data_IF_403626330823
#
_entry.id   IF_403626330823
#
_cell.length_a   1.000
_cell.length_b   1.000
_cell.length_c   1.000
_cell.angle_alpha   90.00
_cell.angle_beta   90.00
_cell.angle_gamma   90.00
#
_symmetry.space_group_name_H-M   'P 1'
#
loop_
_entity.id
_entity.type
_entity.pdbx_description
1 polymer ?
#
# COMPACT_ATOMS: atom_id res chain seq x y z
N UNK A 1 7.57 37.78 -10.82
CA UNK A 1 7.62 36.22 -11.07
C UNK A 1 5.83 35.64 -10.56
N UNK A 2 5.45 36.18 -9.50
CA UNK A 2 4.20 35.63 -8.59
C UNK A 2 3.33 36.37 -10.14
N UNK A 3 3.18 37.39 -10.76
CA UNK A 3 2.48 38.09 -11.77
C UNK A 3 1.91 37.39 -13.22
N UNK A 4 3.66 36.37 -13.19
CA UNK A 4 3.60 35.42 -14.81
C UNK A 4 3.17 34.36 -14.12
N UNK A 5 3.44 33.45 -12.72
CA UNK A 5 3.29 32.23 -12.15
C UNK A 5 1.59 32.56 -12.46
N UNK A 6 0.59 33.58 -11.46
CA UNK A 6 -0.52 33.86 -11.50
C UNK A 6 -1.34 33.40 -12.83
N UNK A 7 -0.46 34.08 -13.57
CA UNK A 7 -1.23 33.90 -15.23
C UNK A 7 -1.56 32.62 -16.18
N UNK A 8 -0.85 31.65 -15.40
CA UNK A 8 -0.75 30.11 -16.02
C UNK A 8 -2.00 29.70 -15.44
N UNK A 9 -2.04 28.57 -16.41
CA UNK A 9 -3.45 27.43 -16.04
C UNK A 9 -2.73 26.87 -15.35
N UNK A 10 -4.27 25.99 -14.66
CA UNK A 10 -3.79 25.30 -13.38
C UNK A 10 -3.02 24.50 -13.89
N UNK A 11 -2.74 23.16 -14.59
CA UNK A 11 -1.98 22.59 -15.36
C UNK A 11 -0.42 22.64 -15.30
N UNK A 12 -0.26 23.78 -16.08
CA UNK A 12 0.73 24.70 -15.92
C UNK A 12 1.41 25.10 -14.87
N UNK A 13 0.71 25.86 -13.97
CA UNK A 13 1.41 25.72 -12.47
C UNK A 13 1.72 25.09 -11.78
N UNK A 14 0.84 23.71 -12.05
CA UNK A 14 1.31 22.48 -11.27
C UNK A 14 2.53 22.13 -12.06
N UNK A 15 2.82 22.33 -13.32
CA UNK A 15 3.82 21.43 -14.14
C UNK A 15 5.16 22.31 -13.72
N UNK A 16 4.61 23.37 -13.30
CA UNK A 16 6.21 24.96 -13.17
C UNK A 16 6.59 24.80 -11.69
N UNK A 17 5.79 24.04 -11.10
CA UNK A 17 6.07 24.07 -9.64
C UNK A 17 6.39 22.78 -9.16
N UNK A 18 6.25 21.75 -10.36
CA UNK A 18 7.24 20.31 -9.73
C UNK A 18 8.48 20.84 -10.54
N UNK A 19 8.56 21.35 -11.74
CA UNK A 19 10.18 21.61 -12.28
C UNK A 19 10.85 22.53 -11.29
N UNK A 20 10.16 23.00 -10.51
CA UNK A 20 11.10 24.15 -9.68
C UNK A 20 10.75 24.39 -8.29
N UNK A 21 10.41 22.92 -7.81
CA UNK A 21 10.11 22.92 -6.45
C UNK A 21 11.35 22.96 -5.20
N UNK A 22 12.64 22.97 -5.69
CA UNK A 22 13.53 23.42 -4.46
C UNK A 22 14.07 24.56 -5.08
N UNK A 23 14.11 25.83 -6.04
CA UNK A 23 14.25 26.57 -6.29
C UNK A 23 13.21 27.81 -5.56
N UNK A 24 11.84 27.19 -6.12
CA UNK A 24 10.86 28.04 -5.64
C UNK A 24 11.06 29.43 -4.89
N UNK A 25 10.50 30.70 -5.14
CA UNK A 25 10.43 31.59 -4.09
C UNK A 25 9.90 31.74 -3.22
N UNK A 26 10.49 32.00 -1.75
CA UNK A 26 8.81 31.94 -0.97
C UNK A 26 8.07 32.65 -0.84
N UNK A 27 7.50 33.55 -1.22
CA UNK A 27 6.39 33.95 -2.14
C UNK A 27 5.67 33.59 -2.39
N UNK A 28 5.70 32.55 -3.22
CA UNK A 28 5.09 31.47 -4.26
C UNK A 28 5.06 30.37 -3.40
N UNK A 29 5.67 29.59 -1.95
CA UNK A 29 5.25 28.32 -1.57
C UNK A 29 4.09 28.40 -1.23
N UNK A 30 3.61 29.36 -0.40
CA UNK A 30 2.00 28.51 -0.18
C UNK A 30 1.15 28.39 -0.95
N UNK A 31 0.97 29.54 -1.89
CA UNK A 31 0.24 29.09 -3.35
C UNK A 31 0.14 28.06 -3.71
N UNK A 32 1.95 27.89 -4.43
CA UNK A 32 2.26 26.49 -4.55
C UNK A 32 1.92 25.24 -4.20
N UNK A 33 2.01 25.34 -2.38
CA UNK A 33 1.51 23.75 -2.09
C UNK A 33 0.32 23.95 -1.69
N UNK A 34 -0.57 25.21 -2.37
CA UNK A 34 -2.21 24.45 -2.12
C UNK A 34 -2.87 24.06 -3.77
N UNK A 35 -1.69 24.82 -4.27
CA UNK A 35 -1.43 24.03 -6.15
C UNK A 35 -1.37 22.66 -6.20
N UNK A 36 -0.65 22.29 -5.64
CA UNK A 36 0.05 21.00 -5.52
C UNK A 36 -0.64 19.89 -4.76
N UNK A 37 -1.20 20.42 -3.54
CA UNK A 37 -2.46 19.70 -3.01
C UNK A 37 -3.72 19.05 -3.67
N UNK A 38 -3.78 20.15 -4.06
CA UNK A 38 -5.41 20.22 -5.06
C UNK A 38 -4.85 19.46 -5.95
N UNK A 39 -3.80 19.32 -7.02
CA UNK A 39 -3.64 18.35 -8.24
C UNK A 39 -3.33 17.25 -7.77
N UNK A 40 -3.69 16.71 -6.65
CA UNK A 40 -3.34 15.45 -5.84
C UNK A 40 -1.79 14.98 -5.85
N UNK A 41 -1.07 16.05 -6.16
CA UNK A 41 0.40 15.82 -6.19
C UNK A 41 1.08 15.71 -4.56
N UNK A 42 0.14 15.21 -3.99
CA UNK A 42 0.63 15.02 -2.12
C UNK A 42 2.00 15.38 -2.03
N UNK A 43 2.63 14.27 -2.31
CA UNK A 43 4.10 14.37 -2.25
C UNK A 43 5.10 15.46 -2.64
N UNK A 44 4.87 16.00 -3.78
CA UNK A 44 5.34 17.21 -3.88
C UNK A 44 5.38 18.85 -2.89
N UNK A 45 3.53 18.61 -2.46
CA UNK A 45 3.18 19.37 -1.68
C UNK A 45 3.52 19.47 -0.23
N UNK A 46 3.66 18.71 -0.13
CA UNK A 46 4.69 17.87 1.56
C UNK A 46 5.86 18.34 1.25
N UNK A 47 6.96 18.36 -0.10
CA UNK A 47 8.44 18.70 0.41
C UNK A 47 8.71 19.89 0.51
N UNK A 48 7.70 20.37 -0.61
CA UNK A 48 7.68 22.02 -0.35
C UNK A 48 7.13 22.46 0.64
N UNK A 49 6.38 22.13 1.54
CA UNK A 49 6.05 22.41 2.78
C UNK A 49 6.93 22.33 3.96
N UNK A 50 7.49 21.11 4.05
CA UNK A 50 8.71 20.58 4.72
C UNK A 50 10.01 21.78 4.57
N UNK A 51 10.57 22.06 2.75
CA UNK A 51 11.83 22.48 2.49
C UNK A 51 11.41 23.48 3.26
N UNK A 52 10.31 24.47 3.06
CA UNK A 52 10.29 25.92 3.41
C UNK A 52 9.74 26.09 4.86
N UNK A 53 9.98 25.58 5.95
CA UNK A 53 9.73 24.96 6.99
C UNK A 53 8.62 25.07 7.64
N UNK A 54 7.56 25.07 6.70
CA UNK A 54 6.12 24.45 6.81
C UNK A 54 5.48 23.56 7.85
N UNK A 55 6.75 22.83 8.60
CA UNK A 55 6.35 21.46 9.18
C UNK A 55 4.78 21.13 9.70
N UNK A 56 3.79 22.25 10.27
CA UNK A 56 2.58 22.05 10.71
C UNK A 56 1.56 21.63 9.23
N UNK A 57 1.70 22.09 8.53
CA UNK A 57 1.15 22.63 6.94
C UNK A 57 1.41 21.08 6.15
N UNK A 58 2.74 20.84 6.19
CA UNK A 58 2.97 19.22 5.59
C UNK A 58 2.21 18.53 6.78
N UNK A 59 2.30 17.88 7.32
CA UNK A 59 1.93 17.45 8.36
C UNK A 59 0.10 17.56 8.37
N UNK A 60 -0.55 18.60 8.13
CA UNK A 60 -1.97 18.43 7.50
C UNK A 60 -2.21 17.58 5.98
N UNK A 61 -1.35 18.27 5.20
CA UNK A 61 -1.91 17.73 4.34
C UNK A 61 -1.60 16.05 4.19
N UNK A 62 -0.60 15.38 4.97
CA UNK A 62 -0.74 14.06 5.23
C UNK A 62 -1.79 13.78 5.95
N UNK A 63 -1.56 13.89 6.69
CA UNK A 63 -2.96 13.57 7.42
C UNK A 63 -4.53 13.51 6.95
N UNK A 64 -4.53 14.67 6.08
CA UNK A 64 -6.00 14.63 4.97
C UNK A 64 -5.79 13.56 4.07
N UNK A 65 -4.71 13.35 3.46
CA UNK A 65 -4.20 12.19 2.66
C UNK A 65 -4.33 10.63 2.95
N UNK A 66 -4.65 11.03 4.33
CA UNK A 66 -4.32 9.63 5.08
C UNK A 66 -2.95 8.68 5.44
N UNK A 67 -2.10 9.49 5.08
CA UNK A 67 -0.48 9.14 5.67
C UNK A 67 -0.38 9.50 6.53
N UNK A 68 -0.56 8.83 7.91
CA UNK A 68 -0.67 9.38 9.11
C UNK A 68 0.98 8.98 9.65
N UNK A 69 1.54 7.54 8.60
CA UNK A 69 2.86 7.33 9.21
C UNK A 69 3.89 8.25 8.82
N UNK A 70 3.78 8.98 7.34
CA UNK A 70 4.77 10.05 7.18
C UNK A 70 4.77 11.50 7.90
N UNK A 71 3.19 11.35 8.34
CA UNK A 71 2.85 12.90 9.28
C UNK A 71 3.98 12.64 10.40
N UNK A 72 3.69 11.49 11.24
CA UNK A 72 4.38 10.89 12.15
C UNK A 72 5.99 11.39 12.13
N UNK A 73 6.33 10.79 10.83
CA UNK A 73 7.87 10.75 10.97
C UNK A 73 8.34 12.30 10.91
N UNK A 74 7.83 13.43 10.13
CA UNK A 74 7.87 14.99 9.75
C UNK A 74 7.81 15.10 11.18
N UNK A 75 6.37 14.98 12.30
CA UNK A 75 6.57 15.48 13.56
C UNK A 75 7.60 15.14 14.29
N UNK A 76 8.44 13.62 14.23
CA UNK A 76 9.38 13.03 15.23
C UNK A 76 10.49 13.63 14.36
N UNK A 77 10.95 13.96 13.43
CA UNK A 77 11.96 14.89 12.85
C UNK A 77 11.86 16.42 13.66
N UNK A 78 11.18 16.88 13.35
CA UNK A 78 10.73 18.32 14.20
C UNK A 78 10.82 18.02 15.61
N UNK A 79 10.74 17.18 16.52
CA UNK A 79 11.08 16.83 17.59
C UNK A 79 9.75 17.24 18.14
N UNK A 80 8.63 16.90 17.59
CA UNK A 80 7.37 16.90 18.38
C UNK A 80 6.91 15.64 18.45
N UNK A 81 7.86 15.30 19.56
CA UNK A 81 7.29 13.32 20.06
C UNK A 81 5.78 13.22 20.37
N UNK A 82 5.32 13.67 21.01
CA UNK A 82 3.72 13.83 21.83
C UNK A 82 2.76 13.99 20.56
N UNK A 83 3.06 14.85 19.62
CA UNK A 83 2.94 14.43 18.31
C UNK A 83 2.47 13.67 17.49
N UNK A 84 4.22 13.29 17.32
CA UNK A 84 4.45 12.18 16.86
C UNK A 84 3.53 10.40 17.15
N UNK A 85 3.13 10.58 18.63
CA UNK A 85 2.81 9.24 19.04
C UNK A 85 1.47 9.49 18.82
N UNK A 86 1.10 10.70 18.99
CA UNK A 86 -0.99 10.89 18.51
C UNK A 86 -0.97 10.19 16.94
N UNK A 87 -0.18 10.97 16.07
CA UNK A 87 -0.52 10.46 14.50
C UNK A 87 0.05 8.81 14.25
N UNK A 88 0.90 8.65 15.30
CA UNK A 88 0.52 6.79 15.36
C UNK A 88 -0.42 6.22 15.74
N UNK A 89 -0.99 6.84 16.89
CA UNK A 89 -2.59 6.10 16.57
C UNK A 89 -3.89 6.68 16.18
N UNK A 90 -3.50 7.23 15.39
CA UNK A 90 -4.84 7.90 14.87
C UNK A 90 -4.58 7.26 13.81
N UNK A 91 -3.43 7.07 13.15
CA UNK A 91 -3.12 6.39 11.93
C UNK A 91 -3.15 4.50 12.26
N UNK A 92 -2.96 4.20 13.73
CA UNK A 92 -3.47 3.05 14.02
C UNK A 92 -5.01 2.49 13.62
N UNK A 93 -5.79 3.24 14.32
CA UNK A 93 -7.29 3.66 14.47
C UNK A 93 -7.72 3.75 12.42
N UNK A 94 -7.43 4.31 12.21
CA UNK A 94 -7.62 4.52 10.53
C UNK A 94 -7.17 3.57 9.64
N UNK A 95 -6.15 2.90 9.69
CA UNK A 95 -5.71 1.92 8.87
C UNK A 95 -6.17 0.51 9.24
N UNK A 96 -6.33 0.52 10.77
CA UNK A 96 -7.23 -1.06 11.07
C UNK A 96 -8.61 -0.67 10.08
N UNK A 97 -9.42 0.62 10.49
CA UNK A 97 -10.63 0.95 9.87
C UNK A 97 -10.97 0.68 8.11
N UNK A 98 -9.62 1.08 7.88
CA UNK A 98 -9.78 0.90 6.45
C UNK A 98 -8.78 -0.51 6.07
N UNK A 99 -8.72 -1.05 6.80
CA UNK A 99 -8.35 -2.65 6.77
C UNK A 99 -7.01 -3.14 5.81
N UNK A 100 -6.59 -1.38 5.79
CA UNK A 100 -4.97 -1.62 5.83
C UNK A 100 -3.62 -2.00 6.68
N UNK A 101 -3.94 -3.57 6.89
CA UNK A 101 -3.71 -4.04 7.98
C UNK A 101 -1.65 -3.77 7.73
N UNK A 102 -0.72 -3.99 6.69
CA UNK A 102 0.67 -3.42 6.88
C UNK A 102 0.69 -2.51 6.90
N UNK A 103 0.01 -1.29 7.05
CA UNK A 103 0.43 -0.04 7.54
C UNK A 103 -0.24 0.16 9.20
N UNK A 104 -1.36 -0.58 9.40
CA UNK A 104 -1.75 -0.72 10.93
C UNK A 104 -0.42 -1.36 11.71
N UNK A 105 -0.39 -2.50 11.52
CA UNK A 105 1.55 -3.06 11.95
C UNK A 105 2.74 -2.33 11.95
N UNK A 106 2.25 -1.99 11.36
CA UNK A 106 3.83 -0.41 11.29
C UNK A 106 3.52 0.72 12.39
N UNK A 107 2.28 1.14 12.13
CA UNK A 107 2.22 2.16 13.40
C UNK A 107 2.06 1.18 14.78
N UNK A 108 1.36 0.37 14.88
CA UNK A 108 1.60 -0.74 16.26
C UNK A 108 2.75 -0.99 16.45
N UNK A 109 3.69 -1.28 15.52
CA UNK A 109 4.70 -1.64 16.11
C UNK A 109 5.09 -0.03 16.77
N UNK A 110 5.52 1.07 15.88
CA UNK A 110 6.73 2.57 16.18
C UNK A 110 5.48 2.46 17.07
N UNK A 111 4.41 2.31 17.85
CA UNK A 111 3.88 2.68 19.36
C UNK A 111 4.20 1.81 20.47
N UNK A 112 5.25 0.48 20.23
CA UNK A 112 5.43 -0.44 20.81
C UNK A 112 3.98 -1.06 21.71
N UNK A 113 3.17 -1.94 20.84
CA UNK A 113 2.22 -2.11 21.04
C UNK A 113 2.79 -3.79 21.25
N UNK A 114 1.93 -4.54 22.25
CA UNK A 114 2.25 -6.26 22.25
C UNK A 114 2.21 -6.71 21.30
N UNK A 115 3.14 -7.60 21.06
CA UNK A 115 3.09 -8.63 20.13
C UNK A 115 1.96 -9.37 20.09
N UNK A 116 1.39 -9.84 21.06
CA UNK A 116 0.09 -10.52 20.61
C UNK A 116 -1.00 -9.91 19.73
N UNK A 117 -1.35 -8.32 20.41
CA UNK A 117 -1.63 -7.50 19.41
C UNK A 117 -1.64 -7.47 18.20
N UNK A 118 -0.22 -6.83 17.63
CA UNK A 118 0.59 -6.70 16.46
C UNK A 118 0.32 -8.40 15.67
N UNK A 119 0.44 -9.69 16.26
CA UNK A 119 -0.32 -10.79 15.81
C UNK A 119 -1.71 -10.61 15.14
N UNK A 120 -2.82 -10.31 16.06
CA UNK A 120 -4.10 -10.13 15.80
C UNK A 120 -4.05 -8.95 14.23
N UNK A 121 -3.53 -8.32 14.51
CA UNK A 121 -3.21 -7.30 13.07
C UNK A 121 -3.22 -8.11 11.73
N UNK A 122 -2.24 -8.93 11.98
CA UNK A 122 -1.45 -9.51 11.02
C UNK A 122 -2.01 -10.88 10.75
N UNK A 123 -2.80 -11.56 11.77
CA UNK A 123 -3.91 -12.46 11.05
C UNK A 123 -5.28 -11.99 10.12
N UNK A 124 -5.46 -11.02 10.61
CA UNK A 124 -6.59 -10.22 10.14
C UNK A 124 -6.34 -9.90 8.90
N UNK A 125 -4.93 -9.16 8.52
CA UNK A 125 -4.89 -9.28 6.99
C UNK A 125 -4.37 -10.08 6.64
N UNK A 126 -4.44 -11.35 6.50
CA UNK A 126 -4.03 -12.52 6.26
C UNK A 126 -5.28 -12.74 5.87
N UNK A 127 -6.37 -13.15 6.80
CA UNK A 127 -7.98 -13.60 6.23
C UNK A 127 -8.46 -12.32 5.72
N UNK A 128 -7.97 -11.03 5.29
CA UNK A 128 -8.80 -10.46 4.45
C UNK A 128 -8.46 -10.68 3.28
N UNK A 129 -6.82 -10.91 3.08
CA UNK A 129 -6.25 -10.74 1.48
C UNK A 129 -7.07 -12.29 1.28
N UNK A 130 -6.94 -13.56 1.97
CA UNK A 130 -7.54 -14.89 1.55
C UNK A 130 -9.27 -14.56 1.07
N UNK A 131 -9.75 -13.49 1.54
CA UNK A 131 -10.87 -13.75 0.74
C UNK A 131 -11.61 -13.41 -0.53
N UNK A 132 -11.58 -13.93 -1.00
CA UNK A 132 -11.86 -14.16 -2.52
C UNK A 132 -11.05 -15.17 -3.51
N UNK A 133 -9.96 -15.64 -2.47
CA UNK A 133 -9.29 -16.79 -3.62
C UNK A 133 -10.10 -18.00 -3.12
N UNK A 134 -10.66 -18.83 -3.97
CA UNK A 134 -11.49 -19.82 -3.60
C UNK A 134 -10.20 -20.68 -4.00
N UNK A 135 -9.46 -20.99 -2.68
CA UNK A 135 -8.94 -22.21 -2.63
C UNK A 135 -9.69 -23.59 -3.35
N UNK A 136 -10.75 -23.55 -2.91
CA UNK A 136 -11.84 -25.09 -2.73
C UNK A 136 -12.05 -24.89 -4.14
N UNK A 137 -12.41 -23.83 -5.37
CA UNK A 137 -12.64 -24.22 -7.00
C UNK A 137 -11.32 -24.15 -7.33
N UNK A 138 -10.15 -23.40 -6.94
CA UNK A 138 -8.99 -23.77 -7.82
C UNK A 138 -8.49 -24.93 -7.59
N UNK A 139 -8.94 -25.73 -6.15
CA UNK A 139 -8.34 -27.18 -6.14
C UNK A 139 -9.52 -28.31 -7.13
N UNK A 140 -10.34 -27.66 -7.36
CA UNK A 140 -11.75 -28.61 -7.98
C UNK A 140 -11.55 -28.91 -9.24
N UNK A 141 -11.06 -27.29 -9.64
CA UNK A 141 -10.65 -27.00 -11.31
C UNK A 141 -9.09 -28.04 -11.64
N UNK A 142 -7.84 -27.95 -10.57
CA UNK A 142 -6.92 -28.40 -10.90
C UNK A 142 -7.38 -30.21 -10.23
N UNK A 143 -8.10 -30.70 -9.90
CA UNK A 143 -8.50 -32.24 -10.37
C UNK A 143 -9.31 -32.40 -11.22
N UNK A 144 -10.58 -31.74 -11.89
CA UNK A 144 -10.89 -31.77 -12.78
C UNK A 144 -9.66 -31.58 -14.45
N UNK A 145 -8.60 -30.61 -14.53
CA UNK A 145 -7.64 -31.12 -15.41
C UNK A 145 -6.98 -31.92 -15.04
N UNK A 146 -6.73 -32.86 -13.84
CA UNK A 146 -6.22 -33.91 -13.96
C UNK A 146 -6.91 -35.20 -13.98
N UNK A 147 -8.31 -35.35 -13.78
CA UNK A 147 -8.98 -36.18 -14.50
C UNK A 147 -9.40 -36.56 -15.82
N UNK A 148 -9.43 -34.86 -16.62
CA UNK A 148 -9.34 -34.74 -17.74
C UNK A 148 -8.25 -35.21 -18.65
N UNK A 149 -6.34 -34.69 -17.90
CA UNK A 149 -5.33 -35.56 -18.40
C UNK A 149 -5.61 -36.94 -18.29
N UNK A 150 -5.95 -37.74 -17.43
CA UNK A 150 -5.95 -39.12 -17.48
C UNK A 150 -6.71 -39.84 -18.12
N UNK A 151 -7.75 -39.50 -18.59
CA UNK A 151 -8.84 -39.68 -19.71
C UNK A 151 -8.43 -39.61 -21.13
N UNK A 152 -7.69 -38.70 -21.14
CA UNK A 152 -7.07 -37.95 -22.95
C UNK A 152 -5.82 -39.33 -22.72
N UNK A 153 -5.30 -39.65 -21.78
CA UNK A 153 -3.68 -40.69 -22.05
C UNK A 153 -4.41 -42.01 -21.98
N UNK A 154 -5.64 -42.58 -21.78
CA UNK A 154 -6.41 -43.87 -21.79
C UNK A 154 -6.31 -44.27 -22.87
N UNK A 155 -5.47 -45.00 -22.86
CA UNK A 155 -5.95 -45.98 -24.31
C UNK A 155 -4.48 -45.39 -25.55
N UNK A 156 -3.21 -45.05 -24.63
CA UNK A 156 -2.06 -44.33 -25.67
C UNK A 156 -0.77 -45.27 -24.84
N UNK A 157 -0.20 -46.08 -25.25
CA UNK A 157 0.80 -47.05 -24.61
C UNK A 157 2.53 -46.44 -25.21
N UNK A 158 2.47 -45.26 -25.35
CA UNK A 158 3.64 -44.60 -25.59
C UNK A 158 4.51 -44.28 -23.89
N UNK A 159 5.49 -44.46 -24.16
CA UNK A 159 6.38 -44.15 -22.81
C UNK A 159 5.90 -42.94 -21.95
N UNK A 160 5.86 -41.54 -22.97
CA UNK A 160 5.68 -40.32 -22.43
C UNK A 160 4.44 -40.73 -21.75
N UNK A 161 3.14 -41.23 -22.44
CA UNK A 161 1.76 -41.79 -21.61
C UNK A 161 2.13 -41.98 -20.59
N UNK A 162 2.84 -43.42 -20.47
CA UNK A 162 2.83 -43.87 -19.16
C UNK A 162 3.29 -43.00 -17.61
N UNK A 163 4.53 -42.36 -18.02
CA UNK A 163 5.23 -41.85 -17.01
C UNK A 163 4.12 -40.62 -16.38
N UNK A 164 3.53 -40.07 -17.63
CA UNK A 164 2.32 -38.93 -17.18
C UNK A 164 1.16 -39.83 -16.09
N UNK A 165 0.74 -40.79 -16.54
CA UNK A 165 -0.07 -41.57 -15.53
C UNK A 165 0.25 -41.19 -14.91
N UNK A 166 1.95 -42.10 -14.25
CA UNK A 166 2.39 -42.89 -13.15
C UNK A 166 2.49 -41.53 -11.82
N UNK A 167 3.00 -40.33 -12.53
CA UNK A 167 2.92 -38.35 -12.13
C UNK A 167 1.57 -38.20 -11.96
N UNK A 168 0.75 -37.96 -12.43
CA UNK A 168 -0.13 -37.64 -12.01
C UNK A 168 -1.44 -38.23 -10.75
N UNK A 169 -1.27 -40.03 -10.73
CA UNK A 169 -1.85 -40.80 -9.78
C UNK A 169 -0.79 -40.71 -8.44
N UNK A 170 0.61 -40.53 -8.61
CA UNK A 170 1.41 -39.82 -7.32
C UNK A 170 0.58 -38.68 -6.91
N UNK A 171 0.48 -37.18 -7.22
CA UNK A 171 0.30 -36.34 -7.04
C UNK A 171 -1.27 -36.54 -6.37
N UNK A 172 -1.95 -37.30 -7.07
CA UNK A 172 -3.70 -37.41 -6.95
C UNK A 172 -3.61 -38.25 -5.52
N UNK A 173 -2.82 -39.37 -5.19
CA UNK A 173 -2.38 -40.07 -3.85
C UNK A 173 -1.95 -39.34 -2.39
N UNK A 174 -1.61 -37.94 -2.78
CA UNK A 174 -0.60 -37.42 -2.12
C UNK A 174 -1.59 -36.31 -0.90
N UNK A 175 -2.55 -35.87 -2.64
CA UNK A 175 -3.82 -34.99 -1.93
C UNK A 175 -4.91 -35.66 -1.65
N UNK A 176 -5.03 -37.33 -1.44
CA UNK A 176 -6.03 -37.12 -0.63
C UNK A 176 -5.26 -38.10 0.92
N UNK A 177 -4.35 -37.56 0.99
CA UNK A 177 -3.82 -38.42 2.38
C UNK A 177 -3.39 -37.28 3.54
N UNK A 178 -3.56 -36.08 2.91
CA UNK A 178 -3.35 -34.84 3.58
C UNK A 178 -5.20 -33.79 3.93
#
# INVERSE_FOLDING_TARGET
MKDEFERKTFEQKVSYLIDNLRQLPDELANEGIEVLAKAGETEYAVVLARDKGMTDKAIAILTDAGDYLWAALIARNAGQEALCQKLYRDGLQYYTDMEMFGRAISAATALGISQDEIDDLYRRGVARESQGVDLAHSRDLIDCAMQSLDMSIIGRDDELSRQVMQAVHEEMEKNEKK
#
